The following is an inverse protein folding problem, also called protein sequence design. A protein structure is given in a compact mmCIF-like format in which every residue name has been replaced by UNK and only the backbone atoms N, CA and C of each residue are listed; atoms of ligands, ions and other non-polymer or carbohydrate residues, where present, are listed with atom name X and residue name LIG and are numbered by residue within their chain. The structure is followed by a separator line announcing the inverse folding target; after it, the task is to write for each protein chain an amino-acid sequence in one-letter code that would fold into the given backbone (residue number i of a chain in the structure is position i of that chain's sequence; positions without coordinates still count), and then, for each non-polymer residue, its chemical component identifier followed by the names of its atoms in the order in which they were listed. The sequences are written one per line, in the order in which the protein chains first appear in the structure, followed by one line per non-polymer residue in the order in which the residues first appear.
data_IF_307418674791
#
_entry.id   IF_307418674791
#
_cell.length_a   1.000
_cell.length_b   1.000
_cell.length_c   1.000
_cell.angle_alpha   90.00
_cell.angle_beta   90.00
_cell.angle_gamma   90.00
#
_symmetry.space_group_name_H-M   'P 1'
#
loop_
_entity.id
_entity.type
_entity.pdbx_description
1 polymer ?
#
# COMPACT_ATOMS: atom_id res chain seq x y z
N UNK A 1 2.13 22.75 -16.18
CA UNK A 1 1.46 22.90 -14.88
C UNK A 1 1.38 22.06 -13.62
N UNK A 2 2.00 21.34 -12.36
CA UNK A 2 2.15 21.08 -11.25
C UNK A 2 0.90 22.17 -10.47
N UNK A 3 0.00 21.69 -10.18
CA UNK A 3 -0.80 21.72 -9.22
C UNK A 3 -0.20 21.70 -7.91
N UNK A 4 0.41 22.53 -7.56
CA UNK A 4 0.66 22.48 -5.75
C UNK A 4 -0.16 22.81 -4.77
N UNK A 5 -1.01 21.77 -3.99
CA UNK A 5 -1.97 22.10 -3.12
C UNK A 5 -0.95 22.24 -2.44
N UNK A 6 -1.20 23.43 -1.86
CA UNK A 6 -0.49 24.50 -0.91
C UNK A 6 -1.81 24.51 0.13
N UNK A 7 -2.06 22.98 0.87
CA UNK A 7 -2.91 23.51 1.66
C UNK A 7 -1.95 23.88 3.08
N UNK A 8 -2.67 25.00 3.53
CA UNK A 8 -1.96 26.32 4.29
C UNK A 8 -1.90 25.18 5.79
N UNK A 9 -0.80 25.47 6.43
CA UNK A 9 -0.27 25.52 7.20
C UNK A 9 -0.87 25.21 9.04
N UNK A 10 -1.55 24.58 9.15
CA UNK A 10 -2.09 23.85 10.21
C UNK A 10 -1.23 22.18 10.01
N UNK A 11 -0.08 22.11 10.46
CA UNK A 11 0.68 20.87 10.79
C UNK A 11 0.20 20.62 11.97
N UNK A 12 -1.00 20.01 12.78
CA UNK A 12 -0.88 19.74 13.86
C UNK A 12 0.15 18.41 14.34
N UNK A 13 0.79 18.62 15.34
CA UNK A 13 1.88 18.23 15.93
C UNK A 13 1.87 17.41 15.98
N UNK A 14 0.50 17.40 16.96
CA UNK A 14 -0.18 15.85 17.37
C UNK A 14 -1.15 14.72 16.64
N UNK A 15 -1.04 14.99 15.46
CA UNK A 15 -1.51 13.87 14.45
C UNK A 15 -0.26 12.48 14.67
N UNK A 16 -0.82 11.67 15.83
CA UNK A 16 0.20 10.40 15.90
C UNK A 16 -0.25 10.10 14.04
N UNK A 17 0.64 10.13 13.34
CA UNK A 17 0.76 9.27 12.05
C UNK A 17 1.02 7.98 12.85
N UNK A 18 0.08 6.78 11.34
CA UNK A 18 0.01 5.43 12.07
C UNK A 18 1.68 4.98 11.46
N UNK A 19 2.39 4.33 12.28
CA UNK A 19 3.74 3.86 12.31
C UNK A 19 3.69 2.14 11.01
N UNK A 20 4.33 2.87 9.76
CA UNK A 20 3.58 1.73 8.67
C UNK A 20 4.94 1.29 8.58
N UNK A 21 5.94 0.29 9.31
CA UNK A 21 7.09 -0.51 9.45
C UNK A 21 7.46 -1.55 8.28
N UNK A 22 6.27 -2.14 8.08
CA UNK A 22 6.48 -3.17 6.57
C UNK A 22 6.61 -2.58 5.09
N UNK A 23 5.32 -1.14 5.20
CA UNK A 23 5.48 -0.63 3.75
C UNK A 23 6.73 0.36 3.88
N UNK A 24 7.20 1.04 5.05
CA UNK A 24 8.26 1.50 4.89
C UNK A 24 9.98 0.60 4.52
N UNK A 25 9.91 -0.15 5.09
CA UNK A 25 11.10 -0.99 5.26
C UNK A 25 11.33 -1.67 3.62
N UNK A 26 10.39 -2.36 3.32
CA UNK A 26 10.24 -3.90 2.34
C UNK A 26 9.79 -3.26 1.47
N UNK A 27 8.36 -2.11 1.24
CA UNK A 27 7.99 -1.78 -0.05
C UNK A 27 8.54 -0.31 -0.49
N UNK A 28 9.29 0.07 -0.48
CA UNK A 28 10.19 1.52 -0.48
C UNK A 28 9.63 2.40 -2.25
N UNK A 29 9.94 1.08 -2.75
CA UNK A 29 9.81 1.66 -4.53
C UNK A 29 8.18 1.37 -4.72
N UNK A 30 7.90 2.76 -5.18
CA UNK A 30 6.22 2.89 -5.33
C UNK A 30 6.30 3.10 -6.87
N UNK A 31 5.71 2.77 -8.25
CA UNK A 31 5.00 2.94 -8.86
C UNK A 31 3.71 3.15 -9.24
N UNK A 32 3.31 4.29 -9.76
CA UNK A 32 1.85 4.57 -10.13
C UNK A 32 1.63 4.13 -11.42
N UNK A 33 0.68 4.01 -11.88
CA UNK A 33 0.21 3.79 -13.56
C UNK A 33 -1.64 4.78 -13.39
N UNK A 34 -1.76 5.46 -14.67
CA UNK A 34 -2.81 5.70 -15.20
C UNK A 34 -3.80 4.67 -15.22
N UNK A 35 -3.24 3.20 -15.97
CA UNK A 35 -4.15 2.37 -15.88
C UNK A 35 -4.84 1.33 -15.01
N UNK A 36 -5.83 0.58 -14.84
CA UNK A 36 -6.51 0.33 -13.85
C UNK A 36 -5.53 -1.15 -13.81
N UNK A 37 -4.84 -1.66 -15.09
CA UNK A 37 -4.53 -3.21 -14.97
C UNK A 37 -3.12 -2.51 -14.97
N UNK A 38 -2.37 -3.20 -14.53
CA UNK A 38 -0.94 -3.06 -13.91
C UNK A 38 -0.08 -4.26 -14.90
N UNK A 39 1.00 -4.40 -15.55
CA UNK A 39 1.78 -5.44 -16.00
C UNK A 39 2.57 -5.76 -14.84
N UNK A 40 3.32 -6.35 -14.26
CA UNK A 40 4.20 -6.61 -13.84
C UNK A 40 4.91 -8.07 -14.87
N UNK A 41 6.47 -7.76 -15.33
CA UNK A 41 7.44 -8.44 -16.18
C UNK A 41 8.10 -9.09 -15.26
N UNK A 42 8.06 -10.34 -15.06
CA UNK A 42 9.43 -11.19 -13.97
C UNK A 42 10.16 -11.73 -15.27
N UNK A 43 11.69 -11.22 -15.35
CA UNK A 43 12.54 -12.01 -15.71
C UNK A 43 13.73 -12.53 -14.80
N UNK A 44 13.34 -14.00 -15.06
CA UNK A 44 14.29 -14.97 -14.51
C UNK A 44 15.82 -14.46 -14.38
N UNK A 45 17.01 -14.15 -13.78
CA UNK A 45 17.96 -14.32 -14.04
C UNK A 45 18.83 -15.37 -14.36
N UNK A 46 19.36 -15.22 -15.04
CA UNK A 46 20.31 -16.80 -15.31
C UNK A 46 21.68 -16.11 -15.04
N UNK A 47 22.50 -16.82 -14.14
CA UNK A 47 24.05 -16.49 -13.94
C UNK A 47 24.50 -17.71 -14.88
N UNK A 48 24.77 -17.52 -16.33
CA UNK A 48 25.28 -18.45 -17.56
C UNK A 48 27.03 -17.99 -17.33
N UNK A 49 27.52 -19.52 -17.37
CA UNK A 49 29.37 -19.91 -17.65
C UNK A 49 29.37 -19.71 -19.28
N UNK A 50 29.94 -19.15 -20.16
CA UNK A 50 30.72 -19.03 -21.09
C UNK A 50 31.73 -20.32 -21.51
N UNK A 51 30.97 -20.61 -22.63
CA UNK A 51 31.40 -22.05 -22.95
C UNK A 51 32.73 -21.81 -23.87
N UNK A 52 33.78 -22.42 -23.62
CA UNK A 52 34.83 -22.57 -24.44
C UNK A 52 35.18 -23.17 -25.81
N UNK A 53 35.33 -22.20 -26.64
CA UNK A 53 35.15 -23.01 -27.79
C UNK A 53 36.60 -22.31 -28.72
N UNK A 54 36.65 -23.67 -29.45
CA UNK A 54 37.90 -23.05 -30.34
C UNK A 54 38.05 -22.73 -31.74
N UNK A 55 39.12 -22.05 -31.89
CA UNK A 55 39.24 -20.34 -32.66
C UNK A 55 38.50 -20.91 -34.25
N UNK A 56 38.50 -22.46 -34.68
CA UNK A 56 38.22 -22.28 -36.23
C UNK A 56 36.33 -22.70 -35.83
N UNK A 57 35.83 -22.96 -34.35
CA UNK A 57 34.48 -23.28 -34.24
C UNK A 57 33.77 -21.91 -34.33
N UNK A 58 32.29 -21.27 -35.06
CA UNK A 58 31.63 -20.50 -34.75
C UNK A 58 30.90 -20.54 -33.42
N UNK A 59 30.77 -19.61 -32.44
CA UNK A 59 30.19 -19.88 -30.86
C UNK A 59 29.17 -20.36 -31.05
N UNK A 60 29.22 -21.42 -29.29
CA UNK A 60 27.91 -21.81 -29.54
C UNK A 60 26.96 -20.72 -28.95
N UNK A 61 25.65 -21.19 -29.28
CA UNK A 61 24.47 -20.14 -28.85
C UNK A 61 24.12 -20.51 -27.45
N UNK A 62 24.15 -19.08 -27.05
CA UNK A 62 23.26 -19.53 -25.48
C UNK A 62 21.42 -19.53 -25.47
N UNK A 63 21.88 -19.83 -24.43
CA UNK A 63 19.82 -20.12 -23.87
C UNK A 63 19.30 -18.24 -23.86
N UNK A 64 17.91 -17.96 -24.96
CA UNK A 64 17.47 -16.46 -24.49
C UNK A 64 17.26 -16.73 -23.42
N UNK A 65 16.83 -15.65 -22.99
CA UNK A 65 16.33 -15.01 -21.27
C UNK A 65 14.70 -14.79 -22.04
N UNK A 66 13.76 -15.83 -21.42
CA UNK A 66 12.56 -15.50 -21.64
C UNK A 66 12.33 -14.63 -20.55
N UNK A 67 10.55 -13.92 -21.03
CA UNK A 67 10.23 -13.13 -19.80
C UNK A 67 8.74 -13.71 -19.69
N UNK A 68 7.81 -13.61 -18.86
CA UNK A 68 6.67 -13.62 -18.09
C UNK A 68 5.73 -12.66 -17.74
N UNK A 69 4.64 -12.43 -18.30
CA UNK A 69 4.25 -10.89 -18.05
C UNK A 69 2.94 -11.37 -17.27
N UNK A 70 2.34 -10.57 -16.07
CA UNK A 70 1.04 -11.12 -15.05
C UNK A 70 0.64 -9.94 -15.02
N UNK A 71 -0.53 -10.01 -15.18
CA UNK A 71 -1.88 -8.69 -14.61
C UNK A 71 -1.96 -8.47 -13.54
N UNK A 72 -2.29 -7.45 -12.96
CA UNK A 72 -2.57 -7.05 -11.69
C UNK A 72 -3.34 -5.73 -11.36
N UNK A 73 -4.84 -5.99 -11.52
CA UNK A 73 -5.83 -5.19 -11.09
C UNK A 73 -6.12 -4.54 -9.61
N UNK A 74 -5.55 -3.13 -9.44
CA UNK A 74 -5.47 -3.01 -7.44
C UNK A 74 -7.19 -2.30 -7.13
N UNK A 75 -7.39 -2.64 -6.02
CA UNK A 75 -8.73 -2.84 -5.43
C UNK A 75 -8.97 -0.89 -5.08
N UNK A 76 -10.20 -0.77 -5.32
CA UNK A 76 -10.14 0.45 -4.90
C UNK A 76 -10.67 0.65 -3.41
N UNK A 77 -9.95 1.76 -2.71
CA UNK A 77 -9.79 2.15 -1.52
C UNK A 77 -10.42 3.59 -1.50
N UNK A 78 -11.38 3.74 -1.06
CA UNK A 78 -12.31 5.27 -0.95
C UNK A 78 -13.11 5.23 0.27
N UNK A 79 -12.37 5.73 1.33
CA UNK A 79 -13.25 6.27 2.59
C UNK A 79 -14.22 7.60 2.35
N UNK A 80 -15.55 7.37 2.85
CA UNK A 80 -16.37 8.88 2.91
C UNK A 80 -16.78 9.12 3.89
N UNK A 81 -16.95 10.49 4.20
CA UNK A 81 -17.91 10.88 5.06
C UNK A 81 -18.49 12.00 4.50
N UNK A 82 -19.92 12.11 5.03
CA UNK A 82 -21.30 12.94 4.63
C UNK A 82 -21.15 13.98 5.80
N UNK A 83 -21.50 15.03 5.72
CA UNK A 83 -21.36 16.30 6.98
C UNK A 83 -22.90 16.99 6.67
N UNK A 84 -23.62 16.79 8.04
CA UNK A 84 -25.15 17.39 7.42
C UNK A 84 -24.79 18.62 8.25
N UNK A 85 -26.19 19.28 7.48
CA UNK A 85 -26.16 20.87 7.69
C UNK A 85 -26.56 21.25 9.08
N UNK A 86 -27.02 20.21 9.99
CA UNK A 86 -27.51 20.59 11.62
C UNK A 86 -26.06 20.86 12.25
N UNK A 87 -24.49 19.74 11.58
CA UNK A 87 -23.41 19.53 12.33
C UNK A 87 -22.79 20.49 11.80
N UNK A 88 -23.08 20.99 10.84
CA UNK A 88 -22.23 22.25 10.39
C UNK A 88 -22.52 23.73 11.30
N UNK A 89 -23.71 24.00 11.48
CA UNK A 89 -24.50 25.42 12.20
C UNK A 89 -24.46 24.65 13.51
N UNK A 90 -25.20 24.12 13.62
CA UNK A 90 -25.08 23.76 15.39
C UNK A 90 -24.26 22.94 16.32
N UNK A 91 -23.37 22.47 15.56
CA UNK A 91 -22.28 21.25 16.40
C UNK A 91 -21.07 22.05 16.77
N UNK A 92 -20.53 22.23 17.84
CA UNK A 92 -19.27 22.64 18.94
C UNK A 92 -18.08 21.90 18.35
N UNK A 93 -17.35 22.76 17.54
CA UNK A 93 -16.14 21.85 16.88
C UNK A 93 -14.84 22.32 18.32
N UNK A 94 -14.19 21.21 18.11
CA UNK A 94 -13.19 21.12 19.30
C UNK A 94 -12.38 22.60 19.62
N UNK A 95 -12.55 22.58 20.63
CA UNK A 95 -11.80 24.43 21.31
C UNK A 95 -12.62 25.28 20.40
N UNK A 96 -14.27 25.39 20.71
CA UNK A 96 -14.93 26.74 20.60
C UNK A 96 -15.49 27.05 21.97
N UNK A 97 -16.11 28.17 22.04
CA UNK A 97 -17.06 28.04 23.47
C UNK A 97 -18.22 28.40 23.27
N UNK A 98 -19.33 27.59 23.73
CA UNK A 98 -20.79 27.95 23.41
C UNK A 98 -21.29 29.16 23.05
N UNK A 99 -21.27 30.56 23.57
CA UNK A 99 -21.35 31.47 23.14
C UNK A 99 -20.66 32.38 21.60
N UNK A 100 -19.73 31.71 20.74
CA UNK A 100 -19.17 32.52 19.89
C UNK A 100 -17.82 31.26 19.66
N UNK A 101 -17.81 31.89 18.31
CA UNK A 101 -15.96 31.26 18.13
C UNK A 101 -16.14 31.23 16.41
N UNK A 102 -16.57 30.52 15.65
CA UNK A 102 -16.24 30.56 13.94
C UNK A 102 -17.52 30.77 13.66
N UNK A 103 -17.38 31.35 12.15
CA UNK A 103 -18.34 31.21 10.85
C UNK A 103 -18.48 29.89 10.67
N UNK A 104 -19.81 29.48 10.06
CA UNK A 104 -19.93 28.25 9.61
C UNK A 104 -19.09 27.58 8.05
N UNK A 105 -18.86 28.42 7.60
CA UNK A 105 -17.33 28.62 6.58
C UNK A 105 -16.43 28.11 6.82
N UNK A 106 -16.19 28.56 8.34
CA UNK A 106 -14.73 28.23 8.96
C UNK A 106 -14.72 26.85 9.16
N UNK A 107 -15.89 26.84 10.28
CA UNK A 107 -16.02 25.56 10.63
C UNK A 107 -16.46 24.13 9.60
N UNK A 108 -16.50 24.47 8.48
CA UNK A 108 -16.93 23.24 6.92
C UNK A 108 -15.30 23.38 6.78
N UNK A 109 -14.72 24.16 7.06
CA UNK A 109 -13.13 24.22 6.46
C UNK A 109 -12.14 23.10 7.53
N UNK A 110 -12.51 23.46 8.63
CA UNK A 110 -11.80 22.46 9.46
C UNK A 110 -11.65 21.12 9.68
N UNK A 111 -13.55 21.04 10.15
CA UNK A 111 -13.87 19.80 9.91
C UNK A 111 -13.48 18.95 8.30
N UNK A 112 -13.37 19.80 7.49
CA UNK A 112 -13.09 18.85 6.51
C UNK A 112 -11.86 18.00 6.20
N UNK A 113 -10.66 19.21 6.72
CA UNK A 113 -9.19 18.99 7.12
C UNK A 113 -8.83 17.95 8.08
N UNK A 114 -9.74 18.01 9.11
CA UNK A 114 -9.39 16.63 9.81
C UNK A 114 -9.93 15.67 9.22
N UNK A 115 -11.18 15.35 8.18
CA UNK A 115 -11.68 14.29 7.59
C UNK A 115 -10.52 13.92 6.48
N UNK A 116 -9.65 14.80 5.86
CA UNK A 116 -8.77 14.27 5.13
C UNK A 116 -7.35 13.92 5.56
N UNK A 117 -7.43 14.21 6.98
CA UNK A 117 -6.11 13.95 7.87
C UNK A 117 -6.38 12.03 8.67
N UNK A 118 -7.52 11.76 8.58
CA UNK A 118 -8.06 10.82 9.07
C UNK A 118 -8.40 9.89 7.95
N UNK A 119 -8.36 10.26 6.66
CA UNK A 119 -8.65 9.25 5.67
C UNK A 119 -7.32 9.14 4.84
N UNK A 120 -6.00 9.69 5.39
CA UNK A 120 -4.92 9.74 4.96
C UNK A 120 -4.52 8.70 5.69
N UNK A 121 -4.56 8.30 7.38
CA UNK A 121 -4.42 7.42 8.01
C UNK A 121 -4.95 6.00 7.94
N UNK A 122 -6.41 6.00 7.43
CA UNK A 122 -7.08 4.77 6.91
C UNK A 122 -6.62 4.44 6.07
N UNK A 123 -5.98 4.96 5.11
CA UNK A 123 -5.46 4.42 3.89
C UNK A 123 -4.35 4.09 4.08
N UNK A 124 -3.47 4.95 4.70
CA UNK A 124 -1.75 4.20 5.14
C UNK A 124 -1.93 3.01 6.24
N UNK A 125 -2.72 2.80 6.93
CA UNK A 125 -3.49 1.74 7.77
C UNK A 125 -3.56 0.11 6.55
N UNK A 126 -4.39 0.70 5.94
CA UNK A 126 -4.86 -0.67 5.00
C UNK A 126 -3.86 -0.85 3.88
N UNK A 127 -2.50 -0.01 3.33
CA UNK A 127 -1.43 -0.22 2.69
C UNK A 127 -0.81 -1.40 3.67
N UNK A 128 -0.67 -0.85 4.93
CA UNK A 128 0.39 -1.51 5.94
C UNK A 128 -0.14 -3.14 6.15
N UNK A 129 -1.77 -3.44 6.35
CA UNK A 129 -2.32 -4.56 6.14
C UNK A 129 -2.07 -5.51 4.63
N UNK A 130 -2.66 -4.81 3.93
CA UNK A 130 -1.88 -5.44 2.04
C UNK A 130 -0.72 -5.67 2.48
N UNK A 131 0.43 -4.86 2.72
CA UNK A 131 2.04 -5.66 2.69
C UNK A 131 2.57 -6.34 3.42
N UNK A 132 1.05 -6.45 5.09
CA UNK A 132 1.30 -7.72 5.78
C UNK A 132 1.13 -8.93 5.35
N UNK A 133 -0.12 -9.08 4.97
CA UNK A 133 -0.71 -9.93 3.90
C UNK A 133 0.15 -10.44 2.82
N UNK A 134 0.81 -9.76 1.82
CA UNK A 134 1.42 -10.23 1.23
C UNK A 134 2.79 -10.91 1.38
N UNK A 135 3.40 -10.34 2.37
CA UNK A 135 4.74 -11.09 3.05
C UNK A 135 4.44 -12.08 3.27
N UNK A 136 3.20 -12.38 4.35
CA UNK A 136 3.40 -14.08 5.00
C UNK A 136 2.57 -14.84 4.39
N UNK A 137 1.50 -14.87 3.48
CA UNK A 137 0.64 -14.86 3.42
C UNK A 137 1.30 -15.30 1.59
N UNK A 138 1.66 -14.10 0.81
CA UNK A 138 1.73 -14.34 -0.49
C UNK A 138 0.71 -13.82 -1.21
N UNK A 139 0.10 -13.62 -0.45
CA UNK A 139 -1.18 -13.45 -1.46
C UNK A 139 -2.47 -12.07 -0.65
N UNK A 140 -3.03 -11.45 -1.09
CA UNK A 140 -3.63 -10.35 -0.42
C UNK A 140 -5.23 -10.82 -0.63
N UNK A 141 -5.99 -10.69 0.51
CA UNK A 141 -7.18 -10.90 0.45
C UNK A 141 -8.34 -9.53 0.70
N UNK A 142 -8.77 -9.30 -1.06
CA UNK A 142 -9.55 -8.57 -0.91
C UNK A 142 -10.98 -8.92 -0.67
N UNK A 143 -11.28 -8.27 0.55
CA UNK A 143 -12.77 -8.18 1.16
C UNK A 143 -13.22 -6.75 1.28
N UNK A 144 -14.24 -6.79 0.57
CA UNK A 144 -15.48 -5.48 0.78
C UNK A 144 -16.79 -5.84 0.51
N UNK A 145 -17.62 -4.62 0.42
CA UNK A 145 -19.27 -5.05 0.12
C UNK A 145 -19.08 -5.17 -1.23
N UNK A 146 -19.77 -6.49 -1.45
CA UNK A 146 -19.90 -6.63 -3.03
C UNK A 146 -18.70 -6.72 -3.60
N UNK A 147 -17.52 -7.04 -3.05
CA UNK A 147 -16.16 -7.44 -3.84
C UNK A 147 -15.56 -8.03 -2.86
N UNK A 148 -15.40 -9.71 -3.26
CA UNK A 148 -14.18 -11.17 -2.99
C UNK A 148 -13.52 -10.95 -4.34
N UNK A 149 -12.23 -10.72 -3.74
CA UNK A 149 -11.04 -11.41 -4.60
C UNK A 149 -9.58 -11.55 -3.82
N UNK A 150 -8.98 -12.38 -4.34
CA UNK A 150 -7.64 -13.08 -3.72
C UNK A 150 -6.61 -12.21 -5.23
N UNK A 151 -5.53 -11.60 -4.50
CA UNK A 151 -4.58 -11.33 -5.26
C UNK A 151 -3.27 -12.25 -4.80
N UNK A 152 -2.59 -13.17 -5.46
CA UNK A 152 -1.39 -14.04 -5.52
C UNK A 152 -0.28 -13.61 -6.07
N UNK A 153 0.62 -13.52 -5.44
CA UNK A 153 1.89 -13.05 -5.94
C UNK A 153 2.87 -14.04 -6.21
N UNK A 154 2.21 -15.16 -5.49
CA UNK A 154 3.55 -16.60 -5.63
C UNK A 154 2.85 -17.36 -5.04
N UNK A 155 3.90 -18.61 -5.17
CA UNK A 155 3.89 -19.75 -4.10
C UNK A 155 4.60 -19.64 -2.64
N UNK A 156 4.07 -19.47 -1.45
CA UNK A 156 4.74 -19.51 -0.49
C UNK A 156 4.48 -21.45 -0.06
N UNK A 157 6.25 -21.51 -0.19
CA UNK A 157 6.13 -22.97 0.59
C UNK A 157 5.79 -22.47 2.47
N UNK A 158 4.68 -23.47 2.88
CA UNK A 158 5.05 -23.76 4.49
C UNK A 158 6.15 -24.40 5.00
N UNK A 159 7.07 -23.45 5.54
CA UNK A 159 8.29 -24.56 5.95
C UNK A 159 7.86 -24.51 7.34
N UNK A 160 7.11 -26.19 7.99
CA UNK A 160 6.76 -27.08 8.88
C UNK A 160 8.42 -26.97 9.46
N UNK A 161 8.36 -26.44 11.09
CA UNK A 161 10.13 -26.91 11.31
C UNK A 161 9.62 -28.69 11.87
N UNK A 162 10.80 -29.46 12.16
CA UNK A 162 10.21 -30.63 12.42
C UNK A 162 9.95 -31.01 13.96
N UNK A 163 10.79 -29.92 14.83
CA UNK A 163 11.00 -29.87 16.14
C UNK A 163 9.76 -28.22 16.64
N UNK A 164 8.82 -28.65 17.46
CA UNK A 164 8.39 -27.47 17.91
C UNK A 164 9.27 -26.80 19.28
N UNK A 165 8.87 -25.41 19.21
CA UNK A 165 9.68 -24.86 20.26
C UNK A 165 8.87 -24.98 21.80
N UNK A 166 8.17 -26.27 21.93
CA UNK A 166 7.43 -26.73 23.22
C UNK A 166 8.22 -27.90 23.70
N UNK A 167 9.18 -28.39 22.45
CA UNK A 167 9.67 -30.27 22.53
C UNK A 167 10.82 -29.69 23.15
N UNK A 168 11.49 -30.76 23.68
CA UNK A 168 12.45 -31.31 24.74
C UNK A 168 13.54 -31.41 22.91
N UNK A 169 14.77 -30.50 23.67
CA UNK A 169 15.86 -30.35 22.68
C UNK A 169 15.18 -29.77 21.30
N UNK A 170 14.75 -28.54 21.61
CA UNK A 170 14.46 -27.59 20.73
C UNK A 170 15.60 -27.00 20.90
N UNK A 171 16.41 -26.42 19.80
CA UNK A 171 17.60 -25.04 19.78
C UNK A 171 17.21 -24.44 18.52
#
# INVERSE_FOLDING_TARGET
MPAVIEFIGLYDQNVVKPKSFIKDNYFKKRKTSENQKMEIEFRKGRQLIAPFVSEFIPGTEMVKNTYESKYFRAPKVAPKRTFSAFELYFNKTAGETIYGGKSPEERKADLLAESFAEFEEQITRREEKMCTEALFNGKVVVKGEGIEGEIAFGTVENITPATLWTQANAD
#
